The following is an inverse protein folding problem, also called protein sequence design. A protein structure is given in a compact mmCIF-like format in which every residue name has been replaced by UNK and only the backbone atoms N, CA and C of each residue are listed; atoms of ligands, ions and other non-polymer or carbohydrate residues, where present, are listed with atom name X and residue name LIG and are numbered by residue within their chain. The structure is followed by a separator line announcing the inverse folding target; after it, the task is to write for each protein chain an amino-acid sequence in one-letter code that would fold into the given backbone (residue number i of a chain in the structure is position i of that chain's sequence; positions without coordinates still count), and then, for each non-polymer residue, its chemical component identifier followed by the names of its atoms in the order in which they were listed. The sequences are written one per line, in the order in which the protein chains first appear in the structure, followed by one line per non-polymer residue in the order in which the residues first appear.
data_IF_002089941354
#
_entry.id   IF_002089941354
#
_cell.length_a   1.000
_cell.length_b   1.000
_cell.length_c   1.000
_cell.angle_alpha   90.00
_cell.angle_beta   90.00
_cell.angle_gamma   90.00
#
_symmetry.space_group_name_H-M   'P 1'
#
loop_
_entity.id
_entity.type
_entity.pdbx_description
1 polymer ?
#
# COMPACT_ATOMS: atom_id res chain seq x y z
N UNK A 1 18.37 -20.92 4.80
CA UNK A 1 17.22 -21.15 3.43
C UNK A 1 17.78 -19.83 2.76
N UNK A 2 18.46 -19.39 2.08
CA UNK A 2 18.76 -18.15 1.31
C UNK A 2 20.11 -18.16 0.50
N UNK A 3 19.84 -18.01 -0.28
CA UNK A 3 21.41 -17.69 -1.29
C UNK A 3 22.69 -16.74 -0.63
N UNK A 4 23.21 -16.73 -0.40
CA UNK A 4 23.79 -15.21 0.14
C UNK A 4 24.78 -14.84 -1.12
N UNK A 5 25.18 -15.52 -2.19
CA UNK A 5 25.29 -15.03 -3.74
C UNK A 5 24.92 -14.20 -3.72
N UNK A 6 23.15 -15.11 -4.28
CA UNK A 6 21.99 -14.43 -4.82
C UNK A 6 21.55 -13.12 -3.74
N UNK A 7 21.58 -13.07 -2.88
CA UNK A 7 21.33 -12.15 -1.86
C UNK A 7 22.49 -10.58 -2.38
N UNK A 8 23.85 -10.74 -2.87
CA UNK A 8 24.94 -10.33 -2.30
C UNK A 8 24.51 -9.43 -4.25
N UNK A 9 24.69 -10.40 -5.08
CA UNK A 9 23.99 -9.68 -6.95
C UNK A 9 22.81 -8.68 -6.54
N UNK A 10 21.77 -9.25 -5.90
CA UNK A 10 19.95 -8.82 -5.89
C UNK A 10 20.65 -7.27 -5.15
N UNK A 11 21.23 -6.95 -3.84
CA UNK A 11 21.57 -5.85 -3.04
C UNK A 11 22.39 -4.90 -3.90
N UNK A 12 23.25 -5.23 -4.58
CA UNK A 12 24.27 -4.72 -5.94
C UNK A 12 23.38 -4.28 -6.40
N UNK A 13 23.32 -4.84 -7.55
CA UNK A 13 21.79 -4.36 -8.59
C UNK A 13 20.72 -3.38 -8.04
N UNK A 14 20.22 -3.98 -6.77
CA UNK A 14 19.12 -3.21 -6.47
C UNK A 14 19.51 -1.84 -5.76
N UNK A 15 21.11 -1.59 -5.37
CA UNK A 15 21.54 -0.06 -4.97
C UNK A 15 22.00 0.66 -6.19
N UNK A 16 22.54 -0.09 -7.16
CA UNK A 16 22.92 0.62 -8.39
C UNK A 16 21.80 1.31 -9.39
N UNK A 17 20.46 0.41 -9.38
CA UNK A 17 19.36 0.83 -10.21
C UNK A 17 18.73 1.61 -9.28
N UNK A 18 18.56 2.28 -7.62
CA UNK A 18 18.18 2.80 -6.85
C UNK A 18 19.35 4.15 -6.84
N UNK A 19 20.30 4.67 -6.75
CA UNK A 19 21.09 5.51 -6.87
C UNK A 19 21.01 6.05 -8.31
N UNK A 20 20.92 5.23 -9.51
CA UNK A 20 20.68 5.81 -10.73
C UNK A 20 19.96 6.64 -10.92
N UNK A 21 18.22 5.94 -9.98
CA UNK A 21 16.99 6.44 -10.49
C UNK A 21 16.85 7.65 -9.22
N UNK A 22 17.40 8.06 -7.86
CA UNK A 22 17.54 8.87 -7.02
C UNK A 22 17.55 10.35 -7.76
N UNK A 23 18.89 10.84 -9.10
CA UNK A 23 18.89 12.02 -9.10
C UNK A 23 17.74 12.80 -10.16
N UNK A 24 17.41 11.58 -11.07
CA UNK A 24 16.37 11.68 -11.81
C UNK A 24 15.07 12.24 -11.56
N UNK A 25 14.48 11.30 -9.97
CA UNK A 25 13.44 11.43 -9.99
C UNK A 25 13.57 13.31 -9.20
N UNK A 26 14.71 13.25 -8.67
CA UNK A 26 14.84 14.74 -7.79
C UNK A 26 14.62 15.53 -8.85
N UNK A 27 15.53 15.71 -9.77
CA UNK A 27 14.97 16.75 -11.56
C UNK A 27 13.64 16.76 -11.49
N UNK A 28 13.00 15.34 -11.72
CA UNK A 28 12.11 15.56 -12.14
C UNK A 28 10.85 15.99 -11.02
N UNK A 29 10.76 15.85 -10.11
CA UNK A 29 9.91 16.26 -9.32
C UNK A 29 10.14 17.92 -8.96
N UNK A 30 11.62 18.63 -8.63
CA UNK A 30 12.10 19.84 -9.04
C UNK A 30 11.31 20.53 -9.90
N UNK A 31 11.19 20.21 -11.23
CA UNK A 31 10.79 20.66 -12.61
C UNK A 31 9.34 20.36 -12.62
N UNK A 32 8.27 19.94 -11.50
CA UNK A 32 7.08 19.78 -11.39
C UNK A 32 6.57 18.62 -12.79
N UNK A 33 7.34 18.43 -13.10
CA UNK A 33 6.67 17.09 -14.64
C UNK A 33 5.44 15.92 -14.04
N UNK A 34 4.77 15.81 -14.84
CA UNK A 34 3.85 14.84 -14.50
C UNK A 34 4.84 13.44 -14.54
N UNK A 35 5.59 13.22 -15.08
CA UNK A 35 5.95 12.08 -14.84
C UNK A 35 6.81 11.71 -13.81
N UNK A 36 6.54 13.17 -12.29
CA UNK A 36 7.29 12.40 -10.99
C UNK A 36 6.06 11.58 -10.06
N UNK A 37 5.21 11.65 -10.89
CA UNK A 37 4.03 10.70 -10.31
C UNK A 37 3.98 9.31 -11.26
N UNK A 38 4.85 8.83 -12.21
CA UNK A 38 4.48 8.11 -13.21
C UNK A 38 6.09 7.00 -12.59
N UNK A 39 7.23 7.93 -12.23
CA UNK A 39 8.60 7.41 -12.34
C UNK A 39 8.60 6.43 -11.05
N UNK A 40 8.02 6.62 -10.22
CA UNK A 40 8.30 5.27 -9.12
C UNK A 40 7.65 4.51 -9.27
N UNK A 41 6.30 4.30 -9.89
CA UNK A 41 5.75 3.03 -10.74
C UNK A 41 6.97 2.29 -11.53
N UNK A 42 7.47 2.81 -12.42
CA UNK A 42 8.71 1.65 -13.06
C UNK A 42 9.34 1.60 -12.44
N UNK A 43 10.11 2.23 -11.12
CA UNK A 43 11.34 2.07 -10.71
C UNK A 43 10.72 0.66 -9.82
N UNK A 44 9.65 0.99 -8.54
CA UNK A 44 9.19 -0.36 -8.32
C UNK A 44 9.01 -1.41 -9.15
N UNK A 45 8.50 -1.34 -10.08
CA UNK A 45 8.03 -2.44 -10.91
C UNK A 45 9.58 -3.41 -11.09
N UNK A 46 10.71 -2.64 -11.56
CA UNK A 46 12.05 -3.27 -11.54
C UNK A 46 12.26 -3.60 -10.39
N UNK A 47 12.19 -2.91 -8.97
CA UNK A 47 12.85 -3.65 -7.76
C UNK A 47 11.73 -4.54 -7.66
N UNK A 48 10.56 -4.81 -7.75
CA UNK A 48 9.81 -6.59 -7.91
C UNK A 48 10.27 -7.33 -8.28
N UNK A 49 10.91 -7.30 -9.69
CA UNK A 49 11.46 -8.08 -10.57
C UNK A 49 13.22 -8.49 -9.62
N UNK A 50 13.87 -7.74 -9.40
CA UNK A 50 14.89 -7.68 -8.82
C UNK A 50 14.64 -8.45 -7.24
N UNK A 51 14.40 -8.02 -6.43
CA UNK A 51 13.24 -9.04 -5.22
C UNK A 51 12.97 -10.43 -5.19
N UNK A 52 12.59 -10.44 -6.81
CA UNK A 52 12.12 -11.93 -6.98
C UNK A 52 10.68 -12.03 -6.82
N UNK A 53 10.16 -10.70 -6.28
CA UNK A 53 8.66 -10.43 -6.57
C UNK A 53 7.91 -10.37 -7.47
N UNK A 54 6.69 -11.96 -7.65
CA UNK A 54 5.94 -12.23 -8.77
C UNK A 54 4.59 -11.71 -8.01
N UNK A 55 4.26 -10.29 -8.51
CA UNK A 55 2.95 -9.93 -7.93
C UNK A 55 2.02 -10.40 -9.31
N UNK A 56 0.89 -11.25 -8.81
CA UNK A 56 -0.21 -11.26 -8.67
C UNK A 56 -1.85 -10.24 -8.66
N UNK A 57 -1.66 -9.50 -9.73
CA UNK A 57 -3.59 -8.49 -9.21
C UNK A 57 -4.58 -9.24 -9.62
N UNK A 58 -5.36 -9.20 -8.93
CA UNK A 58 -7.17 -9.42 -9.07
C UNK A 58 -7.64 -7.92 -8.74
N UNK A 59 -9.07 -8.23 -9.37
CA UNK A 59 -9.92 -6.92 -9.30
C UNK A 59 -9.65 -6.05 -10.05
N UNK A 60 -10.56 -4.57 -10.01
CA UNK A 60 -10.62 -3.85 -10.62
C UNK A 60 -9.70 -2.60 -10.02
N UNK A 61 -8.84 -1.70 -10.77
CA UNK A 61 -8.31 -0.51 -9.50
C UNK A 61 -9.88 0.80 -10.11
N UNK A 62 -10.36 1.44 -9.07
CA UNK A 62 -10.71 2.31 -9.35
C UNK A 62 -10.53 3.50 -10.37
N UNK A 63 -10.90 3.48 -11.06
CA UNK A 63 -10.56 4.97 -12.21
C UNK A 63 -10.85 6.70 -11.59
N UNK A 64 -11.42 6.23 -10.64
CA UNK A 64 -12.26 7.65 -9.94
C UNK A 64 -10.52 8.21 -9.04
N UNK A 65 -10.30 9.40 -9.53
CA UNK A 65 -9.33 10.70 -8.14
C UNK A 65 -10.29 11.37 -8.03
N UNK A 66 -9.65 12.09 -6.77
CA UNK A 66 -9.04 11.37 -5.59
C UNK A 66 -9.49 10.18 -5.11
N UNK A 67 -8.38 9.50 -4.69
CA UNK A 67 -8.69 8.04 -4.34
C UNK A 67 -7.78 7.59 -2.96
N UNK A 68 -8.57 7.36 -1.82
CA UNK A 68 -7.61 6.41 -0.67
C UNK A 68 -7.68 5.30 -0.70
N UNK A 69 -6.20 4.36 -0.71
CA UNK A 69 -6.08 3.30 -1.05
C UNK A 69 -6.40 2.46 0.36
N UNK A 70 -7.06 1.65 1.30
CA UNK A 70 -6.79 1.01 2.33
C UNK A 70 -6.49 -0.83 2.41
N UNK A 71 -5.34 -0.87 2.91
CA UNK A 71 -4.50 -1.83 2.74
C UNK A 71 -4.08 -2.17 4.05
N UNK A 72 -4.04 -4.03 4.48
CA UNK A 72 -3.23 -4.62 5.26
C UNK A 72 -1.23 -4.39 5.45
N UNK A 73 -1.22 -4.56 6.32
CA UNK A 73 0.82 -4.36 6.19
C UNK A 73 0.92 -5.26 6.86
N UNK A 74 2.38 -6.17 6.04
CA UNK A 74 2.66 -7.25 6.57
C UNK A 74 4.37 -6.95 6.44
N UNK A 75 4.77 -5.98 5.55
CA UNK A 75 6.44 -5.80 5.36
C UNK A 75 6.59 -4.62 4.62
N UNK A 76 7.52 -3.73 4.82
CA UNK A 76 8.21 -2.54 4.08
C UNK A 76 8.03 -3.12 2.22
N UNK A 77 8.12 -4.41 2.07
CA UNK A 77 7.64 -4.60 0.83
C UNK A 77 6.29 -4.54 0.30
N UNK A 78 5.17 -4.47 0.59
CA UNK A 78 4.26 -4.00 0.04
C UNK A 78 4.08 -3.02 0.06
N UNK A 79 4.77 -1.63 0.60
CA UNK A 79 5.47 -0.28 -0.67
C UNK A 79 5.82 -1.00 -1.94
N UNK A 80 6.63 -0.99 -2.00
CA UNK A 80 7.05 -1.87 -3.44
C UNK A 80 6.16 -2.59 -4.19
N UNK A 81 5.78 -3.17 -3.82
CA UNK A 81 4.33 -3.98 -4.33
C UNK A 81 3.07 -3.13 -4.99
N UNK A 82 2.82 -2.85 -3.95
CA UNK A 82 1.44 -1.55 -4.54
C UNK A 82 2.12 -0.47 -5.27
N UNK A 83 3.33 0.00 -5.29
CA UNK A 83 3.67 1.13 -6.02
C UNK A 83 4.62 0.93 -7.92
N UNK A 84 4.19 -0.59 -7.37
CA UNK A 84 4.44 -1.40 -9.00
C UNK A 84 3.43 -1.27 -9.97
N UNK A 85 2.20 -1.25 -9.04
CA UNK A 85 0.64 -1.79 -9.63
C UNK A 85 -0.02 -0.30 -9.93
N UNK A 86 0.16 0.46 -9.18
CA UNK A 86 -0.45 2.15 -9.19
C UNK A 86 0.23 2.89 -8.68
N UNK A 87 -0.26 4.26 -9.46
CA UNK A 87 0.58 5.64 -9.50
C UNK A 87 0.19 6.31 -8.24
N UNK A 88 0.99 5.65 -6.82
CA UNK A 88 0.44 6.58 -5.44
C UNK A 88 1.36 7.06 -4.42
N UNK A 89 0.83 7.73 -3.29
CA UNK A 89 2.09 8.05 -2.16
C UNK A 89 1.35 7.38 -0.92
N UNK A 90 1.95 7.28 -0.23
CA UNK A 90 2.09 6.19 1.26
C UNK A 90 2.14 7.22 2.31
N UNK A 91 1.29 7.66 2.91
CA UNK A 91 0.92 7.94 4.28
C UNK A 91 2.08 7.06 5.63
N UNK A 92 3.05 7.35 5.94
CA UNK A 92 4.19 7.12 6.37
C UNK A 92 3.91 7.83 8.05
N UNK A 93 4.35 7.18 8.58
CA UNK A 93 4.94 7.97 10.37
C UNK A 93 6.24 8.73 9.94
N UNK A 94 6.38 9.68 10.85
CA UNK A 94 7.09 10.79 10.56
C UNK A 94 8.86 10.32 11.15
N UNK A 95 9.27 9.09 11.98
CA UNK A 95 10.15 8.77 12.09
C UNK A 95 10.81 8.40 10.75
N UNK A 96 10.08 7.76 10.24
CA UNK A 96 10.37 6.92 8.59
C UNK A 96 11.48 8.33 7.80
N UNK A 97 11.16 9.53 7.71
CA UNK A 97 11.45 10.40 7.22
C UNK A 97 13.01 10.64 7.59
N UNK A 98 13.41 10.41 8.49
CA UNK A 98 14.83 10.30 9.20
C UNK A 98 15.60 9.32 9.01
N UNK A 99 15.06 8.20 8.55
CA UNK A 99 15.89 7.08 7.54
C UNK A 99 16.92 6.96 7.06
N UNK A 100 17.81 6.72 7.15
CA UNK A 100 19.05 6.36 6.31
C UNK A 100 18.63 5.87 4.51
N UNK A 101 18.46 6.09 4.11
CA UNK A 101 18.33 5.90 2.41
C UNK A 101 16.53 6.24 1.99
N UNK A 102 15.90 5.40 2.66
CA UNK A 102 14.41 4.83 3.60
C UNK A 102 13.48 6.07 3.42
N UNK A 103 14.22 7.06 4.13
CA UNK A 103 13.33 8.37 4.02
C UNK A 103 13.71 9.52 3.14
N UNK A 104 14.72 9.49 2.59
CA UNK A 104 15.11 9.75 0.92
C UNK A 104 13.85 9.38 -0.05
N UNK A 105 14.06 7.95 0.03
CA UNK A 105 12.96 7.32 -1.17
C UNK A 105 11.46 7.59 -0.89
N UNK A 106 11.40 7.19 0.42
CA UNK A 106 9.75 7.90 1.15
C UNK A 106 9.19 9.33 0.65
N UNK A 107 10.23 10.46 0.79
CA UNK A 107 10.10 11.69 0.25
C UNK A 107 10.21 11.95 -1.44
N UNK A 108 11.29 10.95 -1.96
CA UNK A 108 10.94 10.90 -3.24
C UNK A 108 9.96 10.24 -4.27
N UNK A 109 9.25 9.39 -3.61
CA UNK A 109 7.72 8.56 -3.28
C UNK A 109 6.90 9.90 -2.71
N UNK A 110 7.06 11.01 -2.49
CA UNK A 110 5.55 11.87 -2.04
C UNK A 110 4.83 11.31 -0.94
N UNK A 111 5.68 10.67 -0.23
CA UNK A 111 4.76 10.16 1.27
C UNK A 111 4.79 11.05 1.87
N UNK A 112 3.60 11.37 2.68
CA UNK A 112 2.81 12.13 3.70
C UNK A 112 3.24 11.68 5.31
N UNK A 113 3.97 12.31 5.73
CA UNK A 113 4.35 11.67 7.07
C UNK A 113 3.53 12.41 8.44
N UNK A 114 3.17 11.45 9.08
CA UNK A 114 2.05 11.71 10.23
C UNK A 114 3.08 10.92 11.40
N UNK A 115 2.75 12.10 12.60
CA UNK A 115 3.24 11.67 14.03
C UNK A 115 2.00 11.04 13.93
N UNK A 116 2.49 10.16 15.61
CA UNK A 116 1.48 9.43 16.27
C UNK A 116 0.31 10.37 17.58
N UNK A 117 1.01 10.76 17.43
CA UNK A 117 0.59 11.87 18.48
C UNK A 117 -0.70 12.49 18.40
N UNK A 118 -2.37 12.10 19.06
CA UNK A 118 -3.36 12.64 19.32
C UNK A 118 -3.83 14.30 18.65
N UNK A 119 -2.89 15.03 19.46
CA UNK A 119 -2.56 16.51 19.27
C UNK A 119 -2.81 16.55 17.70
N UNK A 120 -1.67 15.84 16.97
CA UNK A 120 -1.54 16.48 15.55
C UNK A 120 -2.39 15.83 14.76
N UNK A 121 -3.56 14.85 15.21
CA UNK A 121 -4.69 14.53 14.52
C UNK A 121 -5.08 15.39 13.55
N UNK A 122 -5.47 16.54 13.54
CA UNK A 122 -6.09 17.41 12.78
C UNK A 122 -5.27 18.00 11.26
N UNK A 123 -4.23 18.43 12.36
CA UNK A 123 -3.04 18.76 11.09
C UNK A 123 -3.03 17.39 10.09
N UNK A 124 -2.77 16.52 10.31
CA UNK A 124 -2.27 14.89 9.87
C UNK A 124 -3.76 14.80 8.84
N UNK A 125 -4.73 15.08 9.38
CA UNK A 125 -5.88 14.87 8.56
C UNK A 125 -6.06 16.12 6.89
N UNK A 126 -5.64 17.14 7.93
CA UNK A 126 -5.59 18.58 6.81
C UNK A 126 -4.92 18.32 5.49
N UNK A 127 -3.30 17.19 5.95
CA UNK A 127 -2.45 17.49 4.85
C UNK A 127 -2.68 16.34 3.91
N UNK A 128 -2.94 15.62 4.21
CA UNK A 128 -3.82 13.55 3.54
C UNK A 128 -4.88 14.69 2.80
N UNK A 129 -5.65 15.55 2.99
CA UNK A 129 -6.76 16.49 2.33
C UNK A 129 -5.95 17.04 1.56
N UNK A 130 -5.05 18.03 1.99
CA UNK A 130 -4.87 18.93 0.36
C UNK A 130 -3.95 17.91 -0.68
N UNK A 131 -3.73 16.44 0.15
CA UNK A 131 -2.89 15.94 -1.42
C UNK A 131 -4.34 15.58 -2.13
N UNK A 132 -5.31 14.88 -1.31
CA UNK A 132 -6.59 14.42 -2.33
C UNK A 132 -6.86 15.24 -3.16
N UNK A 133 -7.24 16.43 -2.35
CA UNK A 133 -7.59 17.82 -2.97
C UNK A 133 -6.66 17.99 -4.83
N UNK A 134 -5.57 18.12 -4.63
CA UNK A 134 -4.93 17.55 -5.80
C UNK A 134 -5.14 16.83 -6.53
N UNK A 135 -6.05 15.75 -6.40
CA UNK A 135 -6.50 14.71 -7.11
C UNK A 135 -5.12 13.62 -6.93
N UNK A 136 -4.37 13.52 -5.97
CA UNK A 136 -3.08 12.36 -5.97
C UNK A 136 -4.35 11.27 -5.23
N UNK A 137 -3.41 9.74 -5.51
CA UNK A 137 -3.50 8.85 -4.79
C UNK A 137 -2.93 8.43 -3.87
N UNK A 138 -3.29 8.38 -2.54
CA UNK A 138 -2.59 8.04 -0.86
C UNK A 138 -3.02 6.22 -1.25
N UNK A 139 -2.04 5.61 -0.52
CA UNK A 139 -1.88 4.25 0.48
C UNK A 139 -2.01 5.11 1.51
N UNK A 140 -3.22 4.23 2.81
CA UNK A 140 -2.70 3.93 4.24
C UNK A 140 -2.80 2.87 4.86
N UNK A 141 -2.05 1.85 5.57
CA UNK A 141 -2.30 0.86 6.57
C UNK A 141 -3.02 1.40 7.63
N UNK A 142 -4.44 1.01 7.88
CA UNK A 142 -4.48 1.62 9.06
C UNK A 142 -4.49 0.54 10.45
N UNK A 143 -3.98 -0.28 10.25
CA UNK A 143 -3.20 -1.09 10.90
C UNK A 143 -2.23 -0.56 12.10
N UNK A 144 -1.73 0.53 11.51
CA UNK A 144 -0.66 1.20 12.02
C UNK A 144 0.65 0.66 12.56
N UNK A 145 1.06 -0.84 12.38
CA UNK A 145 2.23 -1.71 12.16
C UNK A 145 2.23 -2.88 11.51
N UNK A 146 3.14 -3.44 11.16
CA UNK A 146 3.02 -4.41 10.50
C UNK A 146 2.79 -5.56 11.31
N UNK A 147 2.23 -6.76 10.18
CA UNK A 147 1.75 -8.29 11.26
C UNK A 147 2.76 -9.42 10.70
N UNK A 148 2.97 -10.29 11.15
CA UNK A 148 2.99 -11.83 10.72
C UNK A 148 2.75 -12.19 9.41
N UNK A 149 1.42 -11.42 8.68
CA UNK A 149 1.34 -12.10 7.23
C UNK A 149 -0.07 -13.28 7.44
N UNK A 150 -0.01 -13.49 8.91
CA UNK A 150 -1.26 -14.78 9.01
C UNK A 150 -2.95 -14.10 9.29
N UNK A 151 -3.18 -12.95 9.69
CA UNK A 151 -4.17 -12.18 9.37
C UNK A 151 -3.89 -10.51 9.63
N UNK A 152 -5.35 -9.78 9.37
CA UNK A 152 -5.66 -8.58 9.65
C UNK A 152 -5.31 -8.31 10.59
N UNK A 153 -4.52 -7.11 11.19
CA UNK A 153 -4.62 -6.82 12.33
C UNK A 153 -6.35 -5.59 12.62
N UNK A 154 -6.69 -4.97 13.66
CA UNK A 154 -7.59 -4.22 13.80
C UNK A 154 -7.63 -3.03 13.10
N UNK A 155 -8.29 -2.35 12.72
CA UNK A 155 -7.79 -1.26 11.92
C UNK A 155 -8.38 -0.01 12.84
N UNK A 156 -7.67 1.22 12.98
CA UNK A 156 -7.80 2.25 13.49
C UNK A 156 -8.25 3.83 13.04
N UNK A 157 -9.92 3.45 13.56
CA UNK A 157 -11.12 4.82 12.62
C UNK A 157 -10.30 5.74 12.67
N UNK A 158 -9.29 6.32 13.91
CA UNK A 158 -9.04 7.91 13.21
C UNK A 158 -8.76 7.98 12.08
N UNK A 159 -7.65 6.87 11.45
CA UNK A 159 -6.83 7.35 10.31
C UNK A 159 -8.03 7.27 9.36
N UNK A 160 -9.41 6.97 9.20
CA UNK A 160 -10.34 6.98 8.50
C UNK A 160 -10.96 8.67 8.17
N UNK A 161 -11.10 9.97 9.40
CA UNK A 161 -11.43 11.02 9.22
C UNK A 161 -11.39 11.50 8.33
N UNK A 162 -10.28 10.96 7.33
CA UNK A 162 -9.75 11.91 6.04
C UNK A 162 -11.28 11.61 5.09
N UNK A 163 -11.64 10.64 5.50
CA UNK A 163 -13.14 10.06 4.62
C UNK A 163 -14.40 10.78 5.13
N UNK A 164 -14.69 11.44 5.54
CA UNK A 164 -15.59 12.54 6.66
C UNK A 164 -15.71 13.78 4.88
N UNK A 165 -14.61 14.01 4.39
CA UNK A 165 -14.47 14.98 3.42
C UNK A 165 -14.99 14.39 2.39
N UNK A 166 -15.39 15.42 1.85
CA UNK A 166 -15.84 15.48 0.04
C UNK A 166 -14.45 16.04 -0.54
N UNK A 167 -14.52 15.22 -1.70
CA UNK A 167 -13.43 15.76 -2.51
C UNK A 167 -13.94 16.20 -3.98
N UNK A 168 -13.88 17.53 -4.32
CA UNK A 168 -14.59 18.03 -5.29
C UNK A 168 -16.29 18.50 -5.58
N UNK A 169 -17.17 18.19 -4.32
CA UNK A 169 -18.33 18.23 -3.96
C UNK A 169 -18.92 16.86 -4.33
N UNK A 170 -18.00 15.58 -3.97
CA UNK A 170 -18.72 14.29 -3.77
C UNK A 170 -17.75 13.51 -2.76
N UNK A 171 -18.40 12.74 -2.30
CA UNK A 171 -17.58 11.63 -1.01
C UNK A 171 -16.92 11.09 -1.81
N UNK A 172 -15.45 11.01 -0.72
CA UNK A 172 -14.08 10.29 -0.99
C UNK A 172 -14.14 9.04 -1.33
N UNK A 173 -14.00 8.21 -2.59
CA UNK A 173 -13.75 7.04 -3.02
C UNK A 173 -12.72 6.67 -1.80
N UNK A 174 -12.99 5.34 -1.62
CA UNK A 174 -12.09 5.05 -0.99
C UNK A 174 -11.92 3.19 -1.15
N UNK A 175 -10.60 2.53 -1.30
CA UNK A 175 -10.66 1.11 -2.28
C UNK A 175 -9.77 0.42 -1.23
N UNK A 176 -10.21 -0.71 -0.71
CA UNK A 176 -9.52 -1.62 0.41
C UNK A 176 -8.71 -2.79 -0.89
N UNK A 177 -7.70 -2.98 -0.47
CA UNK A 177 -6.46 -4.13 -0.87
C UNK A 177 -6.15 -4.76 -0.37
N UNK A 178 -6.30 -6.08 -0.10
CA UNK A 178 -5.95 -7.43 0.43
C UNK A 178 -4.32 -7.64 -0.35
N UNK A 179 -2.83 -7.78 0.25
CA UNK A 179 -2.05 -8.37 -0.21
C UNK A 179 -1.92 -9.71 1.19
N UNK A 180 -0.82 -10.67 0.04
CA UNK A 180 -1.06 -11.83 0.75
C UNK A 180 -0.16 -12.18 -0.03
N UNK A 181 0.99 -12.56 0.81
CA UNK A 181 2.40 -13.86 0.27
C UNK A 181 2.30 -15.10 -0.11
N UNK A 182 2.17 -15.33 -0.96
CA UNK A 182 1.56 -16.95 -0.82
C UNK A 182 2.14 -18.14 -1.60
N UNK A 183 3.07 -17.91 -1.97
CA UNK A 183 4.14 -19.07 -2.38
C UNK A 183 5.34 -18.36 -2.40
N UNK A 184 6.28 -19.39 -2.22
CA UNK A 184 7.79 -18.92 -2.40
C UNK A 184 8.30 -20.16 -2.83
N UNK A 185 9.40 -19.94 -4.39
CA UNK A 185 9.65 -20.71 -5.11
C UNK A 185 8.70 -21.74 -5.78
N UNK A 186 6.93 -21.53 -6.50
CA UNK A 186 6.03 -22.25 -6.64
C UNK A 186 5.12 -23.06 -5.57
N UNK A 187 6.00 -23.22 -4.17
CA UNK A 187 5.15 -23.79 -3.46
C UNK A 187 4.32 -22.82 -2.39
N UNK A 188 3.36 -23.42 -1.93
CA UNK A 188 2.10 -22.69 -0.70
C UNK A 188 3.36 -22.13 0.28
N UNK A 189 3.16 -21.41 0.84
CA UNK A 189 4.07 -20.73 2.26
C UNK A 189 3.37 -21.19 3.03
N UNK A 190 3.28 -21.76 3.80
CA UNK A 190 2.55 -22.08 5.44
C UNK A 190 2.57 -21.23 6.33
N UNK A 191 2.21 -21.56 7.33
CA UNK A 191 1.49 -20.26 8.37
C UNK A 191 3.23 -20.31 8.72
N UNK A 192 3.66 -20.94 9.18
CA UNK A 192 5.16 -21.03 9.94
C UNK A 192 6.06 -20.46 8.90
N UNK A 193 6.26 -20.21 7.65
CA UNK A 193 6.79 -19.67 6.96
C UNK A 193 6.62 -17.79 6.30
N UNK A 194 5.22 -18.30 6.49
CA UNK A 194 4.69 -16.38 6.48
C UNK A 194 5.71 -15.20 7.06
N UNK A 195 5.98 -15.05 8.13
CA UNK A 195 6.95 -14.13 8.78
C UNK A 195 8.21 -14.34 8.22
N UNK A 196 9.09 -14.97 7.17
CA UNK A 196 10.14 -14.64 6.72
C UNK A 196 9.76 -14.06 5.51
N UNK A 197 8.74 -13.55 5.02
CA UNK A 197 8.16 -12.56 4.19
C UNK A 197 7.73 -10.94 4.80
N UNK A 198 6.87 -11.52 6.19
CA UNK A 198 6.87 -10.30 7.15
C UNK A 198 7.88 -9.67 8.11
N UNK A 199 8.07 -8.45 7.86
CA UNK A 199 9.05 -7.55 8.74
C UNK A 199 7.85 -6.92 9.75
N UNK A 200 7.99 -7.67 11.22
CA UNK A 200 7.09 -7.03 11.96
C UNK A 200 7.53 -7.22 13.19
N UNK A 201 7.43 -6.44 14.37
CA UNK A 201 7.97 -6.51 16.26
C UNK A 201 9.11 -5.51 15.97
N UNK A 202 10.07 -6.60 16.76
CA UNK A 202 11.85 -6.15 16.67
C UNK A 202 12.29 -6.57 16.13
N UNK A 203 12.11 -7.02 14.68
CA UNK A 203 12.93 -7.35 13.47
C UNK A 203 13.84 -6.19 13.02
N UNK A 204 14.97 -6.43 13.27
CA UNK A 204 16.25 -5.37 12.54
C UNK A 204 15.83 -5.45 10.90
N UNK A 205 15.76 -4.39 10.20
CA UNK A 205 15.52 -4.24 8.51
C UNK A 205 16.63 -4.73 7.85
N UNK A 206 17.98 -4.40 8.24
CA UNK A 206 19.22 -4.48 7.32
C UNK A 206 19.28 -6.51 7.17
N UNK A 207 19.39 -7.25 8.47
CA UNK A 207 19.25 -8.73 8.74
C UNK A 207 18.10 -9.28 7.87
N UNK A 208 16.77 -8.29 7.91
CA UNK A 208 15.72 -9.07 7.66
C UNK A 208 15.65 -8.73 5.84
N UNK A 209 15.77 -7.83 5.45
CA UNK A 209 16.34 -7.29 4.39
C UNK A 209 17.44 -8.48 3.22
N UNK A 210 18.22 -8.84 3.82
CA UNK A 210 19.39 -9.68 3.47
C UNK A 210 18.97 -10.55 3.20
N UNK A 211 18.00 -11.56 4.38
CA UNK A 211 17.46 -13.13 4.20
C UNK A 211 16.36 -13.13 3.15
N UNK A 212 15.36 -11.81 2.58
CA UNK A 212 14.44 -11.94 2.02
C UNK A 212 14.97 -11.66 0.12
N UNK A 213 16.38 -10.99 0.16
CA UNK A 213 17.64 -10.98 -1.23
C UNK A 213 17.92 -12.30 -1.35
N UNK A 214 17.84 -13.12 -0.43
CA UNK A 214 18.46 -14.45 -0.28
C UNK A 214 17.78 -15.41 -1.00
N UNK A 215 15.72 -15.38 -0.92
CA UNK A 215 15.38 -16.01 -1.10
C UNK A 215 15.18 -16.32 -2.51
N UNK A 216 13.77 -16.96 -3.01
CA UNK A 216 13.55 -17.28 -4.38
C UNK A 216 12.60 -16.48 -4.76
N UNK A 217 11.79 -17.17 -5.37
CA UNK A 217 10.54 -16.35 -5.99
C UNK A 217 9.26 -16.47 -5.19
N UNK A 218 9.23 -15.20 -4.58
CA UNK A 218 8.00 -15.18 -3.72
C UNK A 218 6.46 -14.61 -4.97
N UNK A 219 5.93 -15.22 -4.72
CA UNK A 219 4.43 -14.74 -5.34
C UNK A 219 3.47 -13.98 -4.31
N UNK A 220 3.28 -13.10 -4.81
CA UNK A 220 2.41 -11.69 -3.65
C UNK A 220 1.64 -11.49 -4.36
N UNK A 221 -0.21 -12.16 -4.05
CA UNK A 221 -1.38 -12.08 -4.53
C UNK A 221 -2.13 -10.84 -3.75
N UNK A 222 -1.95 -9.52 -4.55
CA UNK A 222 -3.03 -8.34 -4.25
C UNK A 222 -4.28 -8.23 -5.23
N UNK A 223 -5.13 -8.17 -4.17
CA UNK A 223 -6.32 -8.09 -4.85
C UNK A 223 -7.34 -6.45 -4.40
N UNK A 224 -7.88 -6.23 -5.27
CA UNK A 224 -8.77 -4.74 -5.07
C UNK A 224 -10.30 -4.90 -5.31
N UNK A 225 -10.29 -4.89 -4.04
CA UNK A 225 -11.66 -4.67 -3.81
C UNK A 225 -13.07 -3.88 -3.96
N UNK A 226 -14.01 -3.88 -4.32
CA UNK A 226 -15.07 -3.20 -5.10
C UNK A 226 -14.80 -1.21 -4.09
N UNK A 227 -15.00 -0.45 -4.35
CA UNK A 227 -14.75 0.60 -3.79
C UNK A 227 -16.28 1.22 -3.08
N UNK A 228 -15.71 1.71 -2.27
CA UNK A 228 -16.68 2.28 -1.02
C UNK A 228 -16.76 4.11 -0.96
N UNK A 229 -17.57 4.29 -0.30
CA UNK A 229 -17.71 5.81 0.47
C UNK A 229 -17.94 6.03 2.20
N UNK A 230 -17.80 6.90 2.63
CA UNK A 230 -18.46 6.88 3.85
C UNK A 230 -20.35 7.14 4.17
N UNK A 231 -21.03 7.41 2.86
CA UNK A 231 -22.06 7.24 3.31
C UNK A 231 -23.05 6.19 2.99
N UNK A 232 -22.05 5.35 1.91
CA UNK A 232 -22.97 3.63 1.86
C UNK A 232 -22.38 2.67 3.04
N UNK A 233 -21.26 3.02 3.57
CA UNK A 233 -20.59 3.03 4.82
C UNK A 233 -22.00 3.04 5.95
N UNK A 234 -22.23 4.40 6.01
CA UNK A 234 -23.31 4.71 7.14
C UNK A 234 -24.39 3.98 6.93
N UNK A 235 -25.28 3.82 5.58
CA UNK A 235 -26.46 3.50 5.51
C UNK A 235 -26.27 1.71 5.45
N UNK A 236 -25.95 1.40 5.51
CA UNK A 236 -25.18 0.12 5.75
C UNK A 236 -25.14 -0.71 6.81
N UNK A 237 -24.80 -0.02 7.85
CA UNK A 237 -24.60 -0.56 9.51
C UNK A 237 -26.38 0.67 10.05
N UNK A 238 -27.56 0.70 9.60
CA UNK A 238 -28.37 1.25 9.26
C UNK A 238 -28.18 2.64 10.23
N UNK A 239 -27.31 3.68 9.65
CA UNK A 239 -27.20 4.92 10.62
C UNK A 239 -27.75 5.89 8.87
N UNK A 240 -28.32 6.69 9.67
CA UNK A 240 -29.09 7.96 8.59
C UNK A 240 -28.06 9.05 8.22
N UNK A 241 -27.60 9.03 7.41
CA UNK A 241 -26.45 9.91 6.56
C UNK A 241 -27.02 10.85 6.34
N UNK A 242 -28.16 11.54 5.92
CA UNK A 242 -28.79 13.03 5.90
C UNK A 242 -27.93 13.16 5.20
N UNK A 243 -28.07 14.67 5.19
CA UNK A 243 -27.62 16.21 4.51
C UNK A 243 -26.76 16.46 5.09
N UNK A 244 -27.15 16.71 6.65
CA UNK A 244 -26.14 16.74 7.43
C UNK A 244 -25.90 15.91 8.93
N UNK A 245 -25.24 14.74 8.58
CA UNK A 245 -24.77 14.15 9.65
C UNK A 245 -24.53 14.65 11.20
N UNK A 246 -24.72 14.90 12.20
CA UNK A 246 -24.35 15.06 13.33
C UNK A 246 -23.06 14.75 13.76
N UNK A 247 -22.36 14.91 14.44
CA UNK A 247 -21.14 14.41 14.92
C UNK A 247 -20.80 13.09 15.62
N UNK A 248 -22.05 12.76 16.13
CA UNK A 248 -22.28 11.16 16.68
C UNK A 248 -22.40 10.43 15.89
N UNK A 249 -22.99 10.69 14.35
CA UNK A 249 -23.16 9.45 13.20
C UNK A 249 -22.34 9.77 12.34
N UNK A 250 -21.37 10.86 11.94
CA UNK A 250 -20.00 10.77 11.24
C UNK A 250 -18.93 9.83 12.12
N UNK A 251 -19.08 10.01 13.39
CA UNK A 251 -17.80 9.18 13.96
C UNK A 251 -18.23 7.67 14.37
N UNK A 252 -19.76 7.20 14.28
CA UNK A 252 -20.32 5.75 13.92
C UNK A 252 -19.85 5.53 12.21
N UNK A 253 -20.43 6.20 11.27
CA UNK A 253 -20.27 5.88 10.02
C UNK A 253 -18.69 5.31 9.96
N UNK A 254 -17.50 6.80 10.37
CA UNK A 254 -16.23 6.42 10.36
C UNK A 254 -15.48 4.93 10.80
N UNK A 255 -16.30 4.45 11.45
CA UNK A 255 -16.28 3.01 12.63
C UNK A 255 -16.42 1.52 11.76
N UNK A 256 -17.93 2.07 11.00
CA UNK A 256 -18.76 1.36 10.05
C UNK A 256 -17.90 0.77 8.89
N UNK A 257 -17.31 2.29 8.01
CA UNK A 257 -16.36 2.18 7.04
C UNK A 257 -14.86 1.84 7.26
N UNK A 258 -14.47 1.60 8.40
CA UNK A 258 -12.73 0.83 8.61
C UNK A 258 -13.25 -0.11 8.74
N UNK A 259 -14.62 -0.64 9.88
CA UNK A 259 -14.81 -2.07 9.86
C UNK A 259 -15.24 -2.66 8.59
N UNK A 260 -16.10 -2.59 7.59
CA UNK A 260 -16.00 -2.64 6.23
C UNK A 260 -14.94 -3.22 5.66
N UNK A 261 -14.40 -2.09 5.80
CA UNK A 261 -12.40 -2.54 4.83
C UNK A 261 -11.86 -3.07 5.39
N UNK A 262 -11.58 -3.40 6.66
CA UNK A 262 -11.16 -4.42 7.46
C UNK A 262 -11.70 -6.17 6.77
N UNK A 263 -12.76 -6.13 7.36
CA UNK A 263 -13.50 -7.25 6.73
C UNK A 263 -13.48 -7.91 5.19
N UNK A 264 -13.74 -6.85 4.54
CA UNK A 264 -12.96 -6.93 2.72
C UNK A 264 -11.79 -7.51 2.68
N UNK A 265 -11.01 -7.02 3.62
CA UNK A 265 -9.21 -7.08 3.04
C UNK A 265 -9.23 -8.33 4.00
N UNK A 266 -9.43 -8.63 4.80
CA UNK A 266 -9.57 -9.79 5.86
C UNK A 266 -10.01 -11.28 5.02
N UNK A 267 -11.09 -11.00 4.48
CA UNK A 267 -11.59 -11.89 3.46
C UNK A 267 -10.51 -12.66 2.14
N UNK A 268 -10.23 -11.12 1.55
CA UNK A 268 -9.40 -11.16 0.71
C UNK A 268 -8.00 -11.84 1.05
N UNK A 269 -7.87 -11.30 2.34
CA UNK A 269 -5.99 -12.28 2.93
C UNK A 269 -6.41 -14.02 3.03
N UNK A 270 -7.48 -14.23 3.51
CA UNK A 270 -8.05 -15.31 4.00
C UNK A 270 -8.34 -16.34 2.93
N UNK A 271 -8.88 -15.70 1.39
CA UNK A 271 -9.25 -16.72 -0.10
C UNK A 271 -7.86 -16.79 -0.01
N UNK A 272 -6.98 -15.73 -0.52
CA UNK A 272 -5.70 -16.23 -0.69
C UNK A 272 -4.77 -17.07 -0.23
N UNK A 273 -4.45 -17.17 1.16
CA UNK A 273 -3.71 -18.16 1.81
C UNK A 273 -4.08 -19.17 1.74
N UNK A 274 -5.66 -19.65 1.68
CA UNK A 274 -6.57 -20.80 1.90
C UNK A 274 -6.30 -21.69 0.21
N UNK A 275 -6.27 -21.12 -0.73
CA UNK A 275 -6.37 -21.43 -2.53
C UNK A 275 -4.99 -20.77 -3.07
N UNK A 276 -4.03 -20.23 -2.90
CA UNK A 276 -2.87 -19.93 -3.67
C UNK A 276 -4.02 -20.26 -4.93
N UNK A 277 -4.52 -19.00 -5.66
CA UNK A 277 -5.56 -20.05 -7.43
C UNK A 277 -4.06 -19.84 -7.84
N UNK A 278 -3.99 -20.89 -8.95
CA UNK A 278 -3.46 -21.02 -10.55
C UNK A 278 -3.75 -19.69 -10.98
N UNK A 279 -3.42 -18.47 -11.17
CA UNK A 279 -3.86 -17.08 -11.74
C UNK A 279 -2.80 -17.16 -12.19
N UNK A 280 -2.62 -17.90 -13.70
CA UNK A 280 -1.86 -17.49 -14.89
C UNK A 280 -1.39 -15.99 -14.10
N UNK A 281 0.06 -15.48 -14.48
CA UNK A 281 0.23 -13.91 -14.51
C UNK A 281 -0.37 -13.23 -15.99
N UNK A 282 -0.92 -12.55 -15.45
CA UNK A 282 -1.42 -11.30 -16.30
C UNK A 282 -0.84 -10.96 -17.25
N UNK A 283 -0.36 -11.44 -18.82
CA UNK A 283 0.63 -10.50 -19.56
C UNK A 283 0.39 -9.13 -19.61
N UNK A 284 1.73 -8.71 -19.67
CA UNK A 284 1.54 -6.64 -20.14
C UNK A 284 0.67 -6.84 -21.18
N UNK A 285 -0.04 -5.89 -21.36
CA UNK A 285 -1.07 -5.21 -22.03
C UNK A 285 0.09 -4.82 -23.57
N UNK A 286 0.04 -5.46 -24.27
CA UNK A 286 0.66 -5.38 -25.67
C UNK A 286 0.28 -3.68 -25.79
N UNK A 287 1.46 -2.76 -26.15
CA UNK A 287 1.01 -1.18 -26.21
C UNK A 287 0.53 -1.10 -27.15
N UNK A 288 -1.21 -0.42 -27.43
CA UNK A 288 -1.87 -0.42 -28.41
C UNK A 288 -1.15 0.57 -29.08
N UNK A 289 -0.94 -0.50 -30.83
CA UNK A 289 -0.40 0.89 -31.61
C UNK A 289 -1.63 1.86 -31.85
N UNK A 290 -1.36 2.93 -31.96
CA UNK A 290 -2.22 3.98 -32.20
C UNK A 290 -2.72 4.47 -33.91
N UNK A 291 -3.26 3.55 -34.35
CA UNK A 291 -3.90 4.62 -35.73
C UNK A 291 -4.55 6.18 -35.43
#
# INVERSE_FOLDING_TARGET
MGSPIRAAIRLLVYLGWTFLLIPVQAVVLAAGFGLARRLPRFYHRVCCRLLGLNVVRTGEIAPRRPILFISNHTSYLDITVLASLIDVSFVAKAEIARWPLFGLLAKLQRSVFIERRASHSRRHRDEIGARLDRGDALVIFPEGTTSDGNRVMPFKSALFAVAERTARGEPLTIQPISIAYVRLDGMPIGREWRPYCAWYGAMELPGHLWRVLGLGHITVEVRFHPQLDIAEAATAAGLDWGSEPDRATVAAARKALAERCRSAIAHGVAESLAGGRDVAPVPPRASGAAA
#
